data_IF_886603972202
#
_entry.id   IF_886603972202
#
_cell.length_a   1.000
_cell.length_b   1.000
_cell.length_c   1.000
_cell.angle_alpha   90.00
_cell.angle_beta   90.00
_cell.angle_gamma   90.00
#
_symmetry.space_group_name_H-M   'P 1'
#
loop_
_entity.id
_entity.type
_entity.pdbx_description
1 polymer ?
#
# COMPACT_ATOMS: atom_id res chain seq x y z
N UNK A 1 37.14 28.64 27.06
CA UNK A 1 37.77 29.31 25.79
C UNK A 1 37.27 28.09 25.01
N UNK A 2 36.05 28.24 24.80
CA UNK A 2 35.44 29.02 23.72
C UNK A 2 36.01 28.74 22.39
N UNK A 3 36.05 27.70 21.13
CA UNK A 3 34.23 27.37 21.15
C UNK A 3 34.43 27.44 19.34
N UNK A 4 32.68 27.12 18.87
CA UNK A 4 32.34 27.27 17.34
C UNK A 4 33.06 25.95 16.78
N UNK A 5 32.93 24.99 16.51
CA UNK A 5 32.58 24.55 15.10
C UNK A 5 32.45 25.19 14.68
N UNK A 6 32.81 25.41 12.77
CA UNK A 6 31.80 26.33 11.91
C UNK A 6 30.66 25.18 11.14
N UNK A 7 29.33 25.85 11.12
CA UNK A 7 28.32 25.17 10.57
C UNK A 7 28.40 25.25 8.73
N UNK A 8 28.34 24.58 8.23
CA UNK A 8 28.16 24.99 6.84
C UNK A 8 26.65 24.74 6.34
N UNK A 9 25.94 26.03 5.99
CA UNK A 9 24.53 25.93 5.50
C UNK A 9 24.52 25.69 4.53
N UNK A 10 23.22 24.98 4.42
CA UNK A 10 22.30 24.44 2.43
C UNK A 10 22.20 26.18 2.01
N UNK A 11 22.80 25.97 0.97
CA UNK A 11 22.77 26.68 -0.07
C UNK A 11 23.44 26.53 -1.23
N UNK A 12 23.19 25.67 -2.24
CA UNK A 12 24.17 25.54 -3.58
C UNK A 12 22.69 25.64 -4.62
N UNK A 13 22.58 26.41 -5.18
CA UNK A 13 21.63 26.60 -6.70
C UNK A 13 22.12 26.44 -7.78
N UNK A 14 22.24 25.75 -8.48
CA UNK A 14 22.83 24.99 -9.64
C UNK A 14 21.83 24.94 -11.01
N UNK A 15 21.61 25.99 -11.59
CA UNK A 15 20.53 26.12 -12.75
C UNK A 15 21.48 25.93 -13.81
N UNK A 16 21.68 25.03 -14.80
CA UNK A 16 22.44 24.65 -16.20
C UNK A 16 21.30 23.74 -16.95
N UNK A 17 21.09 24.52 -18.38
CA UNK A 17 20.04 23.90 -19.16
C UNK A 17 20.75 23.24 -20.15
N UNK A 18 19.60 22.47 -20.73
CA UNK A 18 19.63 21.23 -22.05
C UNK A 18 20.28 21.21 -23.46
N UNK A 19 20.60 20.70 -23.86
CA UNK A 19 20.68 19.90 -25.41
C UNK A 19 21.74 18.33 -24.27
N UNK A 20 21.13 17.53 -25.61
CA UNK A 20 19.73 16.43 -26.35
C UNK A 20 20.56 16.11 -27.45
N UNK A 21 19.24 14.86 -27.56
CA UNK A 21 19.09 13.70 -28.91
C UNK A 21 20.08 12.64 -28.86
N UNK A 22 19.72 11.39 -29.52
CA UNK A 22 18.77 10.65 -29.97
C UNK A 22 18.76 9.27 -29.91
N UNK A 23 17.79 8.79 -29.49
CA UNK A 23 17.81 7.06 -29.13
C UNK A 23 16.47 6.31 -29.30
N UNK A 24 15.60 6.60 -30.29
CA UNK A 24 14.54 5.65 -31.19
C UNK A 24 12.99 5.82 -30.20
N UNK A 25 12.45 6.56 -30.66
CA UNK A 25 10.92 6.21 -30.94
C UNK A 25 10.10 7.45 -32.11
N UNK A 26 10.61 6.96 -33.86
CA UNK A 26 9.86 7.86 -34.56
C UNK A 26 8.35 7.28 -34.98
N UNK A 27 7.48 7.84 -34.83
CA UNK A 27 7.11 9.20 -35.25
C UNK A 27 5.83 9.21 -35.86
N UNK A 28 5.42 10.53 -35.69
CA UNK A 28 4.03 11.31 -36.03
C UNK A 28 3.23 12.58 -35.38
N UNK A 29 3.94 13.62 -35.42
CA UNK A 29 3.22 14.70 -35.61
C UNK A 29 1.92 15.23 -36.34
N UNK A 30 0.49 15.03 -35.63
CA UNK A 30 -0.56 15.14 -37.05
C UNK A 30 -1.51 16.18 -35.82
N UNK A 31 -1.63 17.71 -35.98
CA UNK A 31 -2.21 19.00 -35.73
C UNK A 31 -3.89 18.52 -36.21
N UNK A 32 -4.37 17.66 -35.97
CA UNK A 32 -6.00 17.64 -36.08
C UNK A 32 -7.35 17.45 -34.99
N UNK A 33 -8.04 18.59 -34.30
CA UNK A 33 -8.81 18.23 -34.07
C UNK A 33 -9.61 17.10 -34.22
N UNK A 34 -9.13 16.03 -33.31
CA UNK A 34 -9.65 14.60 -33.29
C UNK A 34 -10.50 14.37 -31.84
N UNK A 35 -12.02 14.12 -32.68
CA UNK A 35 -12.97 14.21 -31.39
C UNK A 35 -12.78 13.10 -30.71
N UNK A 36 -13.91 13.65 -29.43
CA UNK A 36 -13.08 13.29 -28.27
C UNK A 36 -14.20 11.73 -28.05
N UNK A 37 -13.46 11.02 -28.61
CA UNK A 37 -13.41 9.51 -28.40
C UNK A 37 -13.35 8.83 -27.44
N UNK A 38 -14.03 8.17 -26.79
CA UNK A 38 -14.07 7.25 -25.43
C UNK A 38 -12.77 6.97 -25.24
N UNK A 39 -11.91 6.90 -24.42
CA UNK A 39 -10.41 6.00 -24.67
C UNK A 39 -11.05 4.88 -23.99
N UNK A 40 -10.41 3.58 -24.79
CA UNK A 40 -10.35 2.01 -24.70
C UNK A 40 -10.49 1.77 -23.30
N UNK A 41 -10.98 1.09 -22.29
CA UNK A 41 -10.44 0.39 -21.04
C UNK A 41 -9.60 -0.25 -21.31
N UNK A 42 -8.61 -0.04 -20.28
CA UNK A 42 -7.50 -0.53 -20.15
C UNK A 42 -7.53 -1.62 -19.02
N UNK A 43 -7.43 -3.01 -19.45
CA UNK A 43 -8.05 -3.72 -18.90
C UNK A 43 -6.91 -4.01 -17.49
N UNK A 44 -7.55 -4.67 -16.02
CA UNK A 44 -6.61 -4.04 -14.72
C UNK A 44 -6.75 -3.30 -14.13
N UNK A 45 -7.29 -2.23 -14.64
CA UNK A 45 -7.07 -0.62 -14.13
C UNK A 45 -8.04 -0.98 -12.99
N UNK A 46 -9.65 -1.57 -13.10
CA UNK A 46 -10.51 -1.45 -11.75
C UNK A 46 -9.58 -2.04 -10.91
N UNK A 47 -9.30 -3.82 -11.32
CA UNK A 47 -8.60 -4.29 -10.36
C UNK A 47 -7.66 -4.07 -9.34
N UNK A 48 -6.47 -3.42 -10.12
CA UNK A 48 -4.95 -2.54 -9.39
C UNK A 48 -5.85 -1.47 -8.44
N UNK A 49 -6.85 -0.66 -8.81
CA UNK A 49 -7.65 0.34 -7.93
C UNK A 49 -8.20 -0.35 -6.60
N UNK A 50 -9.17 -1.69 -6.47
CA UNK A 50 -9.38 -2.48 -5.84
C UNK A 50 -8.42 -2.67 -4.81
N UNK A 51 -7.61 -3.78 -5.22
CA UNK A 51 -6.33 -3.76 -4.43
C UNK A 51 -5.23 -3.22 -4.05
N UNK A 52 -5.44 -2.01 -4.11
CA UNK A 52 -5.01 -0.70 -3.91
C UNK A 52 -5.87 -0.66 -2.46
N UNK A 53 -7.14 -0.73 -2.91
CA UNK A 53 -8.35 -0.56 -2.03
C UNK A 53 -8.51 -1.14 -0.17
N UNK A 54 -8.29 -2.21 -0.53
CA UNK A 54 -8.61 -3.54 -0.21
C UNK A 54 -7.58 -3.83 1.30
N UNK A 55 -5.64 -3.27 0.32
CA UNK A 55 -4.83 -3.42 0.89
C UNK A 55 -4.35 -2.14 1.86
N UNK A 56 -5.43 -0.89 1.90
CA UNK A 56 -5.27 0.13 2.66
C UNK A 56 -5.84 -0.19 3.74
N UNK A 57 -7.14 -0.82 3.32
CA UNK A 57 -8.71 -1.24 4.55
C UNK A 57 -7.82 -2.35 5.51
N UNK A 58 -7.00 -2.94 5.26
CA UNK A 58 -6.10 -4.17 5.92
C UNK A 58 -4.37 -2.96 6.83
N UNK A 59 -4.01 -2.46 5.88
CA UNK A 59 -3.37 -0.89 6.97
C UNK A 59 -4.08 -0.55 8.00
N UNK A 60 -5.12 -0.18 7.59
CA UNK A 60 -6.17 -0.03 8.83
C UNK A 60 -6.62 -0.57 9.90
N UNK A 61 -7.00 -2.26 9.54
CA UNK A 61 -7.09 -3.16 10.52
C UNK A 61 -5.78 -3.10 11.54
N UNK A 62 -4.51 -3.47 10.96
CA UNK A 62 -3.38 -3.20 11.36
C UNK A 62 -3.10 -2.07 12.57
N UNK A 63 -3.50 -1.14 12.44
CA UNK A 63 -3.38 0.15 13.00
C UNK A 63 -4.16 0.47 14.17
N UNK A 64 -5.61 -0.26 14.09
CA UNK A 64 -6.30 -0.51 15.01
C UNK A 64 -6.27 -1.21 15.99
N UNK A 65 -5.66 -2.57 15.47
CA UNK A 65 -5.19 -3.63 16.84
C UNK A 65 -4.23 -2.97 17.41
N UNK A 66 -2.66 -2.47 16.58
CA UNK A 66 -1.63 -1.52 17.24
C UNK A 66 -2.20 -0.80 18.58
N UNK A 67 -3.31 -0.18 17.81
CA UNK A 67 -3.65 1.28 18.92
C UNK A 67 -4.73 0.44 20.36
N UNK A 68 -5.29 -0.60 19.75
CA UNK A 68 -5.55 -1.20 20.79
C UNK A 68 -4.72 -1.97 22.08
N UNK A 69 -3.88 -2.36 21.02
CA UNK A 69 -2.70 -3.65 21.91
C UNK A 69 -1.10 -3.23 21.93
N UNK A 70 -0.81 -1.71 21.96
CA UNK A 70 0.40 -1.21 22.31
C UNK A 70 1.19 -2.45 22.82
N UNK A 71 1.27 -3.39 23.63
CA UNK A 71 2.03 -4.96 23.31
C UNK A 71 2.35 -5.32 22.38
N UNK A 72 1.37 -5.45 21.14
CA UNK A 72 1.61 -6.28 19.90
C UNK A 72 2.91 -5.16 18.98
N UNK A 73 2.77 -3.94 19.36
CA UNK A 73 3.19 -2.79 18.17
C UNK A 73 4.71 -3.84 17.74
N UNK A 74 5.26 -4.00 18.57
CA UNK A 74 7.12 -4.66 17.78
C UNK A 74 6.84 -5.81 16.73
N UNK A 75 5.70 -6.49 16.96
CA UNK A 75 5.53 -7.66 16.23
C UNK A 75 4.60 -7.44 15.14
N UNK A 76 3.63 -6.01 14.81
CA UNK A 76 2.59 -5.88 13.91
C UNK A 76 3.46 -5.07 13.03
N UNK A 77 4.05 -3.86 13.30
CA UNK A 77 4.69 -2.96 12.78
C UNK A 77 5.55 -3.75 11.77
N UNK A 78 6.64 -4.34 11.16
CA UNK A 78 7.14 -4.84 10.07
C UNK A 78 5.76 -5.05 8.87
N UNK A 79 4.97 -6.11 9.97
CA UNK A 79 4.20 -6.62 8.70
C UNK A 79 2.85 -5.76 8.06
N UNK A 80 2.58 -4.49 8.89
CA UNK A 80 1.87 -3.30 8.87
C UNK A 80 2.96 -2.19 7.67
N UNK A 81 3.65 -2.35 7.51
CA UNK A 81 4.82 -2.25 6.67
C UNK A 81 4.93 -2.52 4.95
N UNK A 82 4.87 -3.51 5.57
CA UNK A 82 5.22 -4.37 4.26
C UNK A 82 3.11 -4.05 3.46
N UNK A 83 2.03 -4.35 4.09
CA UNK A 83 1.08 -3.63 3.57
C UNK A 83 0.66 -2.65 3.36
N UNK A 84 1.40 -1.50 4.02
CA UNK A 84 1.64 -0.07 2.98
C UNK A 84 2.27 -0.09 2.36
N UNK A 85 3.59 -0.92 1.86
CA UNK A 85 3.97 -1.16 0.44
C UNK A 85 3.23 -1.39 -1.28
N UNK A 86 2.59 -2.64 -0.06
CA UNK A 86 2.03 -3.19 -1.12
C UNK A 86 0.46 -2.07 -1.90
N UNK A 87 -0.17 -1.20 -0.99
CA UNK A 87 -0.59 -0.10 -1.37
C UNK A 87 0.07 0.67 -2.40
N UNK A 88 0.79 1.46 -2.13
CA UNK A 88 1.90 1.77 -2.98
C UNK A 88 2.65 1.04 -4.44
N UNK A 89 2.33 -0.12 -4.47
CA UNK A 89 3.00 -0.84 -5.77
C UNK A 89 1.78 -1.08 -6.40
N UNK A 90 0.48 -1.38 -5.68
CA UNK A 90 -1.07 -0.83 -6.58
C UNK A 90 -1.40 0.61 -7.29
N UNK A 91 -0.52 1.21 -6.88
CA UNK A 91 -0.73 2.99 -7.31
C UNK A 91 -1.63 3.85 -6.41
N UNK A 92 -2.09 3.09 -4.95
CA UNK A 92 -2.85 4.12 -4.05
C UNK A 92 -1.99 4.64 -2.92
N UNK A 93 -2.38 5.49 -2.25
CA UNK A 93 -1.81 5.70 -1.27
C UNK A 93 -2.04 5.58 0.64
N UNK A 94 -1.53 5.14 1.11
CA UNK A 94 -1.45 4.88 2.97
C UNK A 94 -2.17 6.52 3.30
N UNK A 95 -3.56 6.79 3.65
CA UNK A 95 -3.96 7.98 4.26
C UNK A 95 -2.71 7.76 5.86
N UNK A 96 -2.67 8.83 6.28
CA UNK A 96 -2.18 9.49 7.73
C UNK A 96 -3.22 8.87 8.72
N UNK A 97 -3.26 8.54 9.61
CA UNK A 97 -3.81 8.10 10.92
C UNK A 97 -4.91 9.13 10.82
N UNK A 98 -6.15 8.72 11.37
CA UNK A 98 -6.63 10.40 11.48
C UNK A 98 -6.65 10.90 12.54
N UNK A 99 -6.30 12.03 12.91
CA UNK A 99 -6.01 12.78 14.17
C UNK A 99 -6.97 13.65 14.37
N UNK A 100 -8.24 13.21 14.64
CA UNK A 100 -9.66 13.89 14.66
C UNK A 100 -9.90 14.64 13.71
N UNK A 101 -10.59 14.05 12.97
CA UNK A 101 -11.47 14.62 11.75
C UNK A 101 -12.63 13.80 11.58
N UNK A 102 -14.13 15.08 11.56
CA UNK A 102 -15.82 14.20 11.77
C UNK A 102 -15.31 13.48 9.92
N UNK A 103 -15.73 12.23 9.82
CA UNK A 103 -16.10 11.59 8.63
C UNK A 103 -17.11 11.89 7.68
N UNK A 104 -17.22 12.14 6.45
CA UNK A 104 -18.15 12.56 5.78
C UNK A 104 -18.75 11.34 5.19
N UNK A 105 -20.01 11.41 5.18
CA UNK A 105 -20.67 9.75 5.16
C UNK A 105 -20.84 9.16 3.61
N UNK A 106 -19.34 8.31 3.37
CA UNK A 106 -19.70 7.35 2.49
C UNK A 106 -20.08 5.95 3.17
N UNK A 107 -20.75 5.06 1.95
CA UNK A 107 -21.01 3.78 2.58
C UNK A 107 -19.59 2.64 3.48
N UNK A 108 -19.55 3.13 5.02
CA UNK A 108 -18.35 2.48 5.47
C UNK A 108 -18.83 1.31 5.92
N UNK A 109 -18.09 0.19 5.82
CA UNK A 109 -18.08 -0.95 6.30
C UNK A 109 -17.93 -0.98 7.68
N UNK A 110 -18.20 -1.35 8.78
CA UNK A 110 -18.59 -1.81 10.08
C UNK A 110 -17.31 -1.08 10.52
N UNK A 111 -17.42 -0.42 11.66
CA UNK A 111 -15.82 -0.03 12.34
C UNK A 111 -15.29 -1.50 13.00
N UNK A 112 -13.94 -2.39 12.25
CA UNK A 112 -13.81 -3.31 12.77
C UNK A 112 -13.44 -3.43 14.08
N UNK A 113 -14.00 -2.39 15.31
CA UNK A 113 -13.38 -3.22 16.86
C UNK A 113 -12.10 -3.89 16.65
N UNK A 114 -11.79 -4.17 16.95
CA UNK A 114 -10.37 -5.13 17.59
C UNK A 114 -10.91 -5.57 18.74
N UNK A 115 -10.54 -7.05 18.75
CA UNK A 115 -10.73 -7.87 19.59
C UNK A 115 -10.25 -7.39 21.06
N UNK A 116 -11.21 -7.67 22.04
CA UNK A 116 -10.74 -6.86 23.83
C UNK A 116 -9.26 -8.33 23.99
N UNK A 117 -9.01 -9.06 23.62
CA UNK A 117 -7.37 -9.98 23.38
C UNK A 117 -6.82 -9.40 22.69
N UNK A 118 -5.83 -9.46 22.78
CA UNK A 118 -4.27 -9.32 21.91
C UNK A 118 -4.45 -10.73 20.95
N UNK A 119 -4.59 -12.32 21.76
CA UNK A 119 -4.80 -13.38 20.90
C UNK A 119 -5.83 -13.45 19.78
N UNK A 120 -6.47 -13.13 20.20
CA UNK A 120 -8.06 -12.81 19.44
C UNK A 120 -7.72 -11.75 18.12
N UNK A 121 -7.01 -10.64 18.56
CA UNK A 121 -6.64 -9.46 17.75
C UNK A 121 -5.88 -10.54 16.67
N UNK A 122 -4.86 -10.96 17.27
CA UNK A 122 -3.72 -12.15 16.32
C UNK A 122 -4.65 -12.59 15.27
N UNK A 123 -5.41 -13.37 15.78
CA UNK A 123 -6.47 -14.71 14.76
C UNK A 123 -7.34 -13.79 14.14
N UNK A 124 -7.82 -12.67 14.25
CA UNK A 124 -8.81 -11.84 13.36
C UNK A 124 -7.83 -10.96 12.15
N UNK A 125 -6.35 -10.55 12.74
CA UNK A 125 -5.63 -10.23 11.46
C UNK A 125 -5.39 -11.20 10.89
N UNK A 126 -4.82 -12.87 11.23
CA UNK A 126 -4.66 -13.84 10.34
C UNK A 126 -5.45 -14.19 9.44
N UNK A 127 -7.12 -14.18 10.20
CA UNK A 127 -8.01 -14.43 9.09
C UNK A 127 -7.92 -13.53 7.76
N UNK A 128 -8.06 -11.87 8.48
CA UNK A 128 -8.01 -10.78 7.19
C UNK A 128 -6.91 -11.01 6.32
N UNK A 129 -5.92 -11.34 6.85
CA UNK A 129 -4.84 -11.59 5.53
C UNK A 129 -4.99 -12.84 4.73
N UNK A 130 -5.41 -14.30 5.32
CA UNK A 130 -5.94 -15.23 5.05
C UNK A 130 -7.29 -14.89 3.24
N UNK A 131 -8.18 -13.77 3.83
CA UNK A 131 -9.56 -14.06 2.70
C UNK A 131 -8.60 -12.90 2.25
N UNK A 132 -7.59 -11.89 2.17
CA UNK A 132 -7.04 -11.21 1.54
C UNK A 132 -6.43 -11.98 -0.02
N UNK A 133 -5.67 -12.81 0.79
CA UNK A 133 -4.60 -13.37 -0.43
C UNK A 133 -5.19 -14.56 -1.15
N UNK A 134 -6.88 -15.03 -0.52
CA UNK A 134 -7.83 -15.74 -1.30
C UNK A 134 -8.49 -15.02 -2.29
N UNK A 135 -8.76 -13.48 -2.07
CA UNK A 135 -9.02 -12.83 -2.95
C UNK A 135 -8.42 -12.42 -4.27
N UNK A 136 -7.02 -11.90 -3.86
CA UNK A 136 -6.12 -11.75 -4.98
C UNK A 136 -5.53 -13.10 -5.37
N UNK A 137 -5.65 -14.21 -5.15
CA UNK A 137 -5.52 -14.94 -5.80
C UNK A 137 -6.61 -15.80 -6.90
N UNK A 138 -7.89 -15.87 -6.79
CA UNK A 138 -8.91 -15.60 -7.05
C UNK A 138 -8.47 -14.46 -8.25
N UNK A 139 -8.60 -13.23 -8.40
CA UNK A 139 -8.34 -12.05 -9.33
C UNK A 139 -7.17 -12.11 -10.01
N UNK A 140 -6.12 -12.75 -9.69
CA UNK A 140 -4.74 -13.15 -10.60
C UNK A 140 -5.17 -13.60 -11.87
N UNK A 141 -5.83 -14.83 -11.77
CA UNK A 141 -6.65 -15.19 -12.77
C UNK A 141 -7.41 -14.47 -13.98
N UNK A 142 -7.95 -13.47 -13.63
CA UNK A 142 -8.96 -12.51 -14.56
C UNK A 142 -7.98 -11.45 -15.10
N UNK A 143 -6.88 -11.22 -14.76
CA UNK A 143 -5.95 -10.41 -15.19
C UNK A 143 -4.70 -10.86 -15.93
N UNK A 144 -4.44 -9.87 -16.95
CA UNK A 144 -3.31 -9.98 -17.38
C UNK A 144 -1.73 -10.02 -17.10
N UNK A 145 -0.35 -10.49 -17.27
CA UNK A 145 0.90 -9.80 -17.78
C UNK A 145 0.79 -9.84 -16.23
N UNK A 146 1.64 -8.37 -15.55
CA UNK A 146 2.05 -7.68 -14.44
C UNK A 146 1.45 -7.82 -13.50
N UNK A 147 0.26 -7.17 -13.59
CA UNK A 147 -0.78 -6.89 -12.61
C UNK A 147 -0.86 -8.33 -11.78
N UNK A 148 -1.12 -9.64 -12.89
CA UNK A 148 -1.18 -11.15 -12.25
C UNK A 148 -0.23 -11.37 -11.34
N UNK A 149 1.33 -11.60 -11.89
CA UNK A 149 2.49 -11.28 -10.93
C UNK A 149 2.53 -10.46 -10.03
N UNK A 150 2.10 -8.92 -9.67
CA UNK A 150 1.90 -8.32 -8.51
C UNK A 150 0.61 -9.00 -7.51
N UNK A 151 0.01 -9.43 -7.79
CA UNK A 151 -1.13 -10.12 -7.10
C UNK A 151 -0.81 -11.22 -6.67
N UNK A 152 0.00 -11.62 -7.65
CA UNK A 152 0.54 -13.07 -7.04
C UNK A 152 1.45 -13.06 -5.58
N UNK A 153 2.57 -11.90 -6.30
CA UNK A 153 3.45 -11.60 -5.05
C UNK A 153 3.03 -11.21 -3.48
N UNK A 154 1.58 -10.55 -3.60
CA UNK A 154 0.92 -9.74 -2.55
C UNK A 154 -0.12 -10.99 -1.79
N UNK A 155 -0.20 -11.62 -2.51
CA UNK A 155 -1.16 -13.03 -2.08
C UNK A 155 0.15 -14.25 -1.22
N UNK A 156 0.79 -14.54 -1.72
CA UNK A 156 2.07 -14.90 -1.08
C UNK A 156 2.46 -14.18 -0.09
N UNK A 157 2.65 -13.36 0.08
CA UNK A 157 3.31 -12.02 1.26
C UNK A 157 2.12 -12.38 2.40
N UNK A 158 1.29 -12.54 1.86
CA UNK A 158 -0.34 -12.55 2.90
C UNK A 158 -0.34 -13.80 3.11
N UNK A 159 0.23 -14.99 2.66
CA UNK A 159 -0.02 -16.15 3.06
C UNK A 159 1.26 -16.32 3.91
N UNK A 160 2.17 -15.71 3.72
CA UNK A 160 3.23 -15.50 5.15
C UNK A 160 3.36 -14.95 6.01
N UNK A 161 2.37 -13.91 6.36
CA UNK A 161 1.78 -12.91 7.68
C UNK A 161 0.25 -13.88 8.37
N UNK A 162 -0.36 -14.76 7.96
CA UNK A 162 -0.66 -15.80 8.25
C UNK A 162 0.24 -16.79 9.44
N UNK A 163 1.34 -17.04 8.55
CA UNK A 163 2.25 -18.15 9.38
C UNK A 163 2.91 -16.83 10.41
N UNK A 164 3.56 -16.00 10.68
CA UNK A 164 3.84 -14.86 10.77
C UNK A 164 3.09 -14.56 12.39
N UNK A 165 1.60 -14.11 11.91
CA UNK A 165 0.78 -13.70 13.02
C UNK A 165 0.45 -15.33 13.62
N UNK A 166 0.06 -16.28 13.39
CA UNK A 166 -0.13 -17.53 14.05
C UNK A 166 0.90 -18.44 15.22
N UNK A 167 2.23 -17.66 14.64
CA UNK A 167 3.36 -18.49 14.98
C UNK A 167 3.18 -17.76 16.86
N UNK A 168 3.93 -18.57 17.58
CA UNK A 168 4.06 -18.09 19.21
C UNK A 168 5.44 -17.41 19.28
N UNK A 169 5.22 -16.64 20.15
CA UNK A 169 6.22 -15.56 20.83
C UNK A 169 7.68 -16.69 21.09
N UNK A 170 8.70 -16.75 21.25
CA UNK A 170 9.52 -17.21 21.39
C UNK A 170 9.67 -17.49 23.11
N UNK A 171 10.03 -18.12 23.68
CA UNK A 171 10.49 -17.57 25.37
C UNK A 171 12.01 -16.93 25.59
N UNK A 172 12.11 -16.28 25.88
CA UNK A 172 13.07 -15.48 26.42
C UNK A 172 14.16 -15.98 27.08
#
# INVERSE_FOLDING_TARGET
MIGAGARVSRRGLVVAAAVGVVGGCSGGEGSAKKKNAPARPVPGVAERAQAARDSGGLVTRYDAAIAAHPTLAGRLAPLRAEVAQHVQAFGGKVAAPPTGSTPTPTPTPPPTTPPDSPAQTLTALAAAERELADRRAKVLLTVPGDLARLLASAAAAGAGHVVLLNAKPKPA
#
